data_IF_303531939351
#
_entry.id   IF_303531939351
#
_cell.length_a   1.000
_cell.length_b   1.000
_cell.length_c   1.000
_cell.angle_alpha   90.00
_cell.angle_beta   90.00
_cell.angle_gamma   90.00
#
_symmetry.space_group_name_H-M   'P 1'
#
loop_
_entity.id
_entity.type
_entity.pdbx_description
1 polymer ?
#
# COMPACT_ATOMS: atom_id res chain seq x y z
N UNK A 1 120.96 -54.88 30.07
CA UNK A 1 119.42 -54.57 30.03
C UNK A 1 118.74 -53.62 30.77
N UNK A 2 118.53 -52.68 30.48
CA UNK A 2 117.37 -51.30 31.71
C UNK A 2 116.06 -52.20 31.66
N UNK A 3 115.81 -52.18 32.90
CA UNK A 3 114.29 -52.80 33.26
C UNK A 3 113.32 -52.00 32.75
N UNK A 4 112.46 -52.45 31.79
CA UNK A 4 111.49 -51.94 31.20
C UNK A 4 110.10 -51.46 32.57
N UNK A 5 109.98 -50.42 32.89
CA UNK A 5 109.12 -49.40 33.80
C UNK A 5 107.59 -49.47 33.38
N UNK A 6 107.46 -50.99 33.76
CA UNK A 6 106.11 -51.60 33.20
C UNK A 6 104.84 -51.23 33.79
N UNK A 7 104.84 -50.60 35.40
CA UNK A 7 104.34 -49.95 35.90
C UNK A 7 103.67 -48.62 36.02
N UNK A 8 104.60 -48.15 35.32
CA UNK A 8 104.63 -46.61 35.00
C UNK A 8 103.88 -46.53 33.81
N UNK A 9 103.75 -46.99 32.96
CA UNK A 9 103.02 -47.49 31.45
C UNK A 9 101.60 -47.82 31.77
N UNK A 10 101.83 -49.03 32.73
CA UNK A 10 100.55 -49.25 33.50
C UNK A 10 98.99 -48.08 34.23
N UNK A 11 100.05 -47.05 34.58
CA UNK A 11 99.28 -46.17 35.15
C UNK A 11 98.63 -44.91 34.14
N UNK A 12 99.67 -44.62 33.45
CA UNK A 12 99.27 -43.94 32.04
C UNK A 12 98.22 -44.40 31.35
N UNK A 13 98.28 -46.12 30.85
CA UNK A 13 97.42 -46.83 30.43
C UNK A 13 95.91 -46.11 31.06
N UNK A 14 96.12 -46.52 32.11
CA UNK A 14 94.51 -46.49 33.01
C UNK A 14 94.51 -44.71 33.45
N UNK A 15 94.76 -43.97 33.16
CA UNK A 15 94.72 -42.69 33.24
C UNK A 15 94.15 -42.16 32.08
N UNK A 16 94.91 -42.30 30.57
CA UNK A 16 94.29 -42.84 29.36
C UNK A 16 92.76 -43.08 29.21
N UNK A 17 92.73 -44.62 29.46
CA UNK A 17 91.24 -44.91 29.44
C UNK A 17 90.12 -44.08 29.96
N UNK A 18 90.48 -44.02 31.32
CA UNK A 18 89.37 -42.93 32.40
C UNK A 18 89.33 -41.64 31.50
N UNK A 19 90.34 -41.09 30.85
CA UNK A 19 90.28 -39.75 30.57
C UNK A 19 88.94 -39.88 29.21
N UNK A 20 89.56 -40.93 27.86
CA UNK A 20 88.26 -40.95 27.28
C UNK A 20 87.23 -41.73 27.63
N UNK A 21 86.78 -42.45 29.03
CA UNK A 21 85.55 -42.78 29.25
C UNK A 21 84.67 -41.68 29.80
N UNK A 22 85.55 -40.87 30.27
CA UNK A 22 84.65 -38.94 30.92
C UNK A 22 84.47 -38.68 29.38
N UNK A 23 85.67 -38.36 28.78
CA UNK A 23 85.24 -37.87 27.39
C UNK A 23 83.85 -38.66 26.67
N UNK A 24 84.07 -39.67 26.50
CA UNK A 24 82.28 -40.52 25.88
C UNK A 24 81.10 -40.23 26.57
N UNK A 25 81.64 -40.48 27.86
CA UNK A 25 79.90 -39.67 28.88
C UNK A 25 79.59 -38.43 28.49
N UNK A 26 80.82 -37.68 27.86
CA UNK A 26 80.55 -35.84 27.82
C UNK A 26 79.67 -36.24 26.18
N UNK A 27 80.55 -37.19 25.69
CA UNK A 27 80.05 -36.73 24.30
C UNK A 27 78.55 -37.54 24.03
N UNK A 28 78.09 -38.40 24.82
CA UNK A 28 77.07 -38.99 24.97
C UNK A 28 75.42 -37.69 25.06
N UNK A 29 75.97 -37.03 26.81
CA UNK A 29 75.50 -36.78 27.14
C UNK A 29 75.16 -35.03 26.24
N UNK A 30 75.91 -34.39 25.53
CA UNK A 30 75.82 -33.71 24.23
C UNK A 30 75.07 -34.37 23.02
N UNK A 31 74.80 -35.52 22.64
CA UNK A 31 74.24 -36.47 21.65
C UNK A 31 72.98 -36.17 21.99
N UNK A 32 72.49 -36.75 23.14
CA UNK A 32 71.40 -36.60 23.84
C UNK A 32 70.40 -35.46 23.87
N UNK A 33 71.25 -34.45 24.58
CA UNK A 33 70.76 -32.79 24.47
C UNK A 33 70.38 -32.55 22.76
N UNK A 34 71.40 -32.47 21.89
CA UNK A 34 70.93 -32.51 20.77
C UNK A 34 69.80 -32.80 19.85
N UNK A 35 69.56 -34.36 20.47
CA UNK A 35 68.33 -35.41 20.14
C UNK A 35 67.18 -34.50 20.86
N UNK A 36 66.85 -33.98 21.84
CA UNK A 36 65.85 -33.20 22.67
C UNK A 36 65.97 -32.28 21.82
N UNK A 37 66.80 -31.21 21.53
CA UNK A 37 66.91 -29.89 20.88
C UNK A 37 66.33 -29.97 19.41
N UNK A 38 66.64 -30.93 18.05
CA UNK A 38 65.88 -31.57 17.27
C UNK A 38 64.72 -31.94 17.20
N UNK A 39 64.20 -32.85 18.11
CA UNK A 39 62.83 -33.39 18.06
C UNK A 39 61.82 -31.58 18.84
N UNK A 40 62.05 -30.77 19.41
CA UNK A 40 61.45 -29.92 19.66
C UNK A 40 61.32 -28.49 18.50
N UNK A 41 62.45 -28.59 17.61
CA UNK A 41 62.53 -27.84 16.66
C UNK A 41 61.56 -28.32 15.56
N UNK A 42 61.48 -29.38 15.77
CA UNK A 42 60.26 -29.97 14.71
C UNK A 42 59.04 -29.73 14.68
N UNK A 43 59.01 -30.18 16.40
CA UNK A 43 57.47 -29.92 17.51
C UNK A 43 57.07 -28.06 16.82
N UNK A 44 58.22 -27.37 16.61
CA UNK A 44 57.35 -25.95 17.13
C UNK A 44 57.65 -24.95 15.53
N UNK A 45 58.22 -26.31 14.54
CA UNK A 45 58.06 -26.12 12.81
C UNK A 45 56.57 -26.82 12.62
N UNK A 46 56.30 -27.81 13.09
CA UNK A 46 55.13 -28.41 12.91
C UNK A 46 53.61 -27.14 13.21
N UNK A 47 53.97 -26.77 14.30
CA UNK A 47 53.11 -25.72 15.14
C UNK A 47 52.97 -24.52 13.62
N UNK A 48 54.14 -23.87 13.17
CA UNK A 48 54.61 -23.04 12.71
C UNK A 48 53.68 -22.96 11.28
N UNK A 49 53.93 -24.25 10.96
CA UNK A 49 52.41 -24.95 9.47
C UNK A 49 51.64 -24.25 9.80
N UNK A 50 51.01 -25.17 11.08
CA UNK A 50 49.79 -25.50 10.95
C UNK A 50 48.93 -23.85 11.37
N UNK A 51 49.65 -22.87 11.96
CA UNK A 51 49.44 -21.50 12.36
C UNK A 51 49.36 -20.76 10.60
N UNK A 52 50.34 -21.08 9.90
CA UNK A 52 50.22 -20.49 8.84
C UNK A 52 49.01 -21.19 7.83
N UNK A 53 48.42 -21.77 8.27
CA UNK A 53 47.37 -23.14 7.33
C UNK A 53 45.88 -21.92 7.64
N UNK A 54 46.26 -21.59 8.81
CA UNK A 54 44.97 -20.93 9.96
C UNK A 54 44.95 -19.73 9.33
N UNK A 55 45.70 -19.04 8.94
CA UNK A 55 46.32 -17.55 8.37
C UNK A 55 45.60 -17.60 7.05
N UNK A 56 46.23 -18.62 6.26
CA UNK A 56 45.73 -18.49 4.94
C UNK A 56 44.03 -18.55 4.87
N UNK A 57 43.50 -19.48 5.73
CA UNK A 57 41.93 -19.67 5.03
C UNK A 57 41.45 -18.66 5.82
N UNK A 58 41.92 -17.91 7.23
CA UNK A 58 41.49 -16.52 7.61
C UNK A 58 41.65 -15.17 6.13
N UNK A 59 42.54 -15.43 5.92
CA UNK A 59 42.45 -14.44 4.41
C UNK A 59 41.69 -14.80 3.34
N UNK A 60 41.02 -15.88 3.27
CA UNK A 60 40.31 -16.60 1.94
C UNK A 60 39.00 -16.32 2.52
N UNK A 61 38.91 -15.95 3.60
CA UNK A 61 37.43 -15.39 4.25
C UNK A 61 37.33 -14.42 4.09
N UNK A 62 38.17 -13.02 4.49
CA UNK A 62 38.44 -11.62 4.60
C UNK A 62 38.43 -11.31 2.75
N UNK A 63 38.33 -12.01 1.92
CA UNK A 63 38.29 -11.64 0.47
C UNK A 63 37.30 -11.95 0.09
N UNK A 64 36.61 -13.11 0.60
CA UNK A 64 34.97 -13.41 0.16
C UNK A 64 34.39 -11.68 0.81
N UNK A 65 34.76 -11.26 2.31
CA UNK A 65 33.61 -10.45 2.78
C UNK A 65 34.02 -9.16 1.83
N UNK A 66 35.20 -8.73 1.50
CA UNK A 66 35.43 -7.72 0.52
C UNK A 66 34.79 -7.69 -0.91
N UNK A 67 34.82 -9.06 -0.89
CA UNK A 67 33.60 -9.07 -2.30
C UNK A 67 32.67 -8.67 -2.23
N UNK A 68 31.94 -9.71 -1.00
CA UNK A 68 30.79 -9.26 -0.91
C UNK A 68 30.25 -7.89 -0.46
N UNK A 69 31.51 -7.00 -0.08
CA UNK A 69 30.93 -5.47 0.14
C UNK A 69 31.38 -4.85 -1.12
N UNK A 70 32.07 -5.35 -2.16
CA UNK A 70 32.09 -4.62 -3.27
C UNK A 70 30.54 -4.57 -4.14
N UNK A 71 29.96 -5.81 -4.03
CA UNK A 71 29.00 -5.90 -4.90
C UNK A 71 27.77 -5.09 -3.92
N UNK A 72 27.78 -4.90 -3.29
CA UNK A 72 26.42 -4.23 -2.32
C UNK A 72 26.82 -3.08 -2.74
N UNK A 73 28.23 -2.32 -2.81
CA UNK A 73 28.28 -0.58 -3.43
C UNK A 73 28.53 -0.82 -5.00
N UNK A 74 28.31 -1.47 -6.10
CA UNK A 74 28.17 -1.60 -7.10
C UNK A 74 26.33 -1.44 -7.53
N UNK A 75 25.46 -2.13 -6.50
CA UNK A 75 24.35 -2.15 -6.45
C UNK A 75 24.10 -0.45 -5.87
N UNK A 76 24.72 -0.03 -4.79
CA UNK A 76 24.12 1.50 -4.56
C UNK A 76 24.41 2.04 -5.70
N UNK A 77 25.64 2.57 -6.43
CA UNK A 77 25.99 3.20 -7.33
C UNK A 77 25.07 3.02 -8.42
N UNK A 78 24.12 1.80 -8.88
CA UNK A 78 23.12 1.71 -9.73
C UNK A 78 21.85 2.43 -9.16
N UNK A 79 21.83 2.35 -7.54
CA UNK A 79 20.68 2.76 -7.68
C UNK A 79 20.58 4.17 -7.21
N UNK A 80 21.79 5.67 -7.36
CA UNK A 80 21.90 6.65 -7.64
C UNK A 80 21.84 7.04 -8.51
N UNK A 81 21.76 6.59 -9.60
CA UNK A 81 21.65 7.04 -10.84
C UNK A 81 20.03 7.69 -11.30
N UNK A 82 19.79 8.88 -11.16
CA UNK A 82 18.10 9.38 -11.46
C UNK A 82 18.10 8.79 -12.84
N UNK A 83 17.37 8.00 -13.00
CA UNK A 83 16.69 7.46 -13.76
C UNK A 83 15.64 8.23 -14.13
N UNK A 84 15.27 9.46 -14.67
CA UNK A 84 14.17 10.42 -15.08
C UNK A 84 13.35 9.63 -15.70
N UNK A 85 12.28 9.35 -15.85
CA UNK A 85 11.23 8.78 -16.27
C UNK A 85 11.13 9.74 -17.60
N UNK A 86 11.00 9.26 -18.58
CA UNK A 86 10.44 9.83 -19.92
C UNK A 86 9.16 9.30 -20.02
N UNK A 87 8.18 10.07 -20.17
CA UNK A 87 6.77 10.19 -20.46
C UNK A 87 5.87 9.65 -19.31
N UNK A 88 6.31 9.44 -17.97
CA UNK A 88 5.25 9.57 -16.71
C UNK A 88 4.99 7.97 -17.06
N UNK A 89 5.57 7.20 -17.38
CA UNK A 89 5.99 5.55 -17.24
C UNK A 89 7.72 5.20 -16.54
N UNK A 90 7.22 4.70 -15.27
CA UNK A 90 8.11 4.50 -14.48
C UNK A 90 9.04 3.04 -15.30
N UNK A 91 9.98 3.27 -16.17
CA UNK A 91 10.45 2.21 -16.91
C UNK A 91 11.73 1.07 -15.83
N UNK A 92 11.54 1.32 -14.55
CA UNK A 92 11.98 0.68 -13.46
C UNK A 92 11.56 -0.82 -13.43
N UNK A 93 12.54 -1.45 -13.49
CA UNK A 93 12.66 -3.24 -13.18
C UNK A 93 11.44 -3.21 -12.55
N UNK A 94 10.87 -4.59 -12.70
CA UNK A 94 9.93 -4.77 -11.05
C UNK A 94 10.49 -4.87 -10.15
N UNK A 95 11.56 -5.66 -10.28
CA UNK A 95 12.55 -5.67 -8.98
C UNK A 95 13.02 -4.01 -7.94
N UNK A 96 13.51 -3.56 -8.84
CA UNK A 96 14.19 -2.19 -8.50
C UNK A 96 12.97 -1.21 -7.96
N UNK A 97 11.97 -1.24 -8.32
CA UNK A 97 10.69 -1.01 -8.20
C UNK A 97 10.27 -1.00 -6.97
N UNK A 98 10.19 -2.68 -6.69
CA UNK A 98 10.09 -2.86 -5.21
C UNK A 98 11.09 -2.51 -3.93
N UNK A 99 11.91 -2.14 -4.50
CA UNK A 99 13.22 -2.18 -3.71
C UNK A 99 13.11 -0.68 -3.80
N UNK A 100 13.18 -0.12 -4.00
CA UNK A 100 12.95 1.81 -4.05
C UNK A 100 11.77 1.78 -3.04
N UNK A 101 10.64 1.36 -3.63
CA UNK A 101 9.18 1.57 -2.45
C UNK A 101 9.52 0.97 -0.96
N UNK A 102 9.96 0.02 -0.75
CA UNK A 102 10.74 -1.08 0.61
C UNK A 102 11.09 0.32 1.27
N UNK A 103 12.22 0.73 0.48
CA UNK A 103 13.50 1.86 1.11
C UNK A 103 12.66 3.04 1.46
N UNK A 104 11.92 3.89 0.79
CA UNK A 104 11.19 4.89 0.77
C UNK A 104 10.06 4.63 1.99
N UNK A 105 9.14 3.44 2.24
CA UNK A 105 8.41 3.07 3.39
C UNK A 105 9.09 3.03 5.17
N UNK A 106 10.58 2.24 4.37
CA UNK A 106 11.38 2.46 5.92
C UNK A 106 12.05 4.20 6.15
N UNK A 107 12.27 4.58 5.35
CA UNK A 107 13.07 5.92 5.29
C UNK A 107 11.38 6.83 6.11
N UNK A 108 10.71 7.05 5.48
CA UNK A 108 9.31 7.52 6.25
C UNK A 108 9.07 6.69 7.15
N UNK A 109 9.30 5.69 7.63
CA UNK A 109 9.26 4.76 9.02
C UNK A 109 9.37 5.81 10.35
N UNK A 110 10.98 5.99 9.78
CA UNK A 110 11.48 6.43 10.76
C UNK A 110 11.53 7.79 11.27
N UNK A 111 10.89 8.69 10.14
CA UNK A 111 10.71 9.74 10.17
C UNK A 111 9.44 10.18 10.57
N UNK A 112 8.41 9.49 10.44
CA UNK A 112 7.01 9.74 11.46
C UNK A 112 7.04 8.91 12.35
N UNK A 113 7.60 8.12 13.04
CA UNK A 113 7.88 7.63 14.16
C UNK A 113 7.27 5.83 14.50
N UNK A 114 6.80 5.62 13.20
CA UNK A 114 6.40 4.27 13.33
C UNK A 114 7.03 3.20 14.22
N UNK A 115 5.98 2.47 14.75
CA UNK A 115 6.51 1.11 15.54
C UNK A 115 6.32 0.59 14.43
N UNK A 116 6.94 -0.71 15.30
CA UNK A 116 6.69 -2.32 13.95
C UNK A 116 5.16 -2.47 13.91
N UNK A 117 5.59 -3.46 12.74
CA UNK A 117 3.97 -4.01 12.20
C UNK A 117 3.06 -3.39 12.05
N UNK A 118 2.66 -2.09 12.63
CA UNK A 118 1.67 -0.68 12.47
C UNK A 118 1.59 0.26 12.23
N UNK A 119 2.39 0.39 10.93
CA UNK A 119 3.02 1.66 10.38
C UNK A 119 1.92 2.80 10.25
N UNK A 120 0.74 3.14 10.82
CA UNK A 120 -0.25 3.68 10.64
C UNK A 120 0.16 5.76 10.60
N UNK A 121 1.24 5.59 11.61
CA UNK A 121 1.68 7.32 11.32
C UNK A 121 2.31 7.36 10.30
N UNK A 122 3.34 6.45 9.75
CA UNK A 122 4.11 6.57 7.97
C UNK A 122 3.30 6.14 6.64
N UNK A 123 1.94 5.89 7.05
CA UNK A 123 0.70 6.08 5.82
C UNK A 123 0.14 6.91 6.18
N UNK A 124 -0.55 7.74 7.27
CA UNK A 124 -0.17 9.08 6.93
C UNK A 124 0.41 10.08 6.82
N UNK A 125 1.74 10.03 7.41
CA UNK A 125 2.75 11.15 6.34
C UNK A 125 3.20 11.10 5.13
N UNK A 126 3.34 9.90 4.73
CA UNK A 126 3.88 9.63 3.39
C UNK A 126 2.35 10.12 2.28
N UNK A 127 1.62 9.97 2.73
CA UNK A 127 0.24 10.42 2.08
C UNK A 127 0.15 11.99 2.26
N UNK A 128 -0.14 12.63 3.17
CA UNK A 128 0.03 14.43 3.54
C UNK A 128 1.08 14.80 2.82
N UNK A 129 2.54 13.88 2.96
CA UNK A 129 3.52 15.22 2.20
C UNK A 129 3.41 14.50 0.69
N UNK A 130 2.70 13.74 0.21
CA UNK A 130 2.43 13.70 -0.90
C UNK A 130 1.22 14.64 -1.72
N UNK A 131 0.32 15.14 -1.12
CA UNK A 131 -0.68 15.94 -0.96
C UNK A 131 -0.38 17.49 -0.80
N UNK A 132 0.66 17.84 0.16
CA UNK A 132 1.41 18.83 0.31
C UNK A 132 2.17 19.12 -0.81
N UNK A 133 3.51 18.50 -1.49
CA UNK A 133 4.54 18.56 -2.33
C UNK A 133 4.01 18.45 -3.56
N UNK A 134 3.02 18.00 -4.11
CA UNK A 134 2.41 17.45 -5.73
C UNK A 134 1.23 18.52 -5.55
N UNK A 135 0.71 18.95 -7.17
CA UNK A 135 -0.23 19.24 -7.40
C UNK A 135 -1.17 18.63 -7.33
N UNK A 136 -2.31 18.75 -7.50
CA UNK A 136 -3.57 18.49 -7.12
C UNK A 136 -3.81 17.27 -8.78
N UNK A 137 -3.40 18.24 -9.66
CA UNK A 137 -3.81 17.69 -11.65
C UNK A 137 -2.68 16.59 -11.18
N UNK A 138 -1.49 16.38 -11.10
CA UNK A 138 -0.65 15.56 -11.24
C UNK A 138 -1.11 14.13 -10.44
N UNK A 139 -1.43 14.74 -8.78
CA UNK A 139 -1.78 13.54 -8.22
C UNK A 139 -2.85 12.87 -8.71
N UNK A 140 -4.15 13.42 -9.38
CA UNK A 140 -5.30 13.10 -10.16
C UNK A 140 -4.86 11.90 -11.09
N UNK A 141 -3.70 12.17 -12.00
CA UNK A 141 -3.29 11.67 -13.21
C UNK A 141 -2.63 10.71 -12.43
N UNK A 142 -1.64 10.44 -11.60
CA UNK A 142 -1.49 10.02 -10.98
C UNK A 142 -2.11 8.50 -10.39
N UNK A 143 -3.19 8.31 -9.83
CA UNK A 143 -3.98 7.67 -8.93
C UNK A 143 -5.10 7.33 -10.41
N UNK A 144 -5.65 8.00 -10.86
CA UNK A 144 -6.24 7.72 -12.23
C UNK A 144 -5.45 6.76 -12.77
N UNK A 145 -4.28 6.64 -13.17
CA UNK A 145 -3.51 5.59 -13.86
C UNK A 145 -3.11 4.64 -13.04
N UNK A 146 -3.03 4.71 -11.65
CA UNK A 146 -2.82 3.10 -11.22
C UNK A 146 -4.02 2.66 -10.99
N UNK A 147 -4.43 1.12 -11.37
CA UNK A 147 -4.51 -0.07 -11.48
C UNK A 147 -5.42 -0.50 -9.99
N UNK A 148 -4.37 -0.79 -9.09
CA UNK A 148 -4.49 -1.02 -7.31
C UNK A 148 -5.82 0.27 -6.80
N UNK A 149 -5.23 1.18 -7.29
CA UNK A 149 -5.84 2.02 -6.61
C UNK A 149 -7.51 2.69 -6.83
N UNK A 150 -7.32 2.12 -8.74
CA UNK A 150 -9.03 2.12 -9.13
C UNK A 150 -9.95 0.94 -8.82
N UNK A 151 -9.44 0.10 -8.80
CA UNK A 151 -9.76 -1.73 -8.09
C UNK A 151 -10.09 -1.64 -6.88
N UNK A 152 -9.00 -1.30 -5.51
CA UNK A 152 -9.32 -1.82 -4.57
C UNK A 152 -9.47 -0.73 -3.53
N UNK A 153 -8.52 0.57 -3.70
CA UNK A 153 -9.02 1.60 -2.62
C UNK A 153 -10.37 2.26 -3.20
N UNK A 154 -10.33 3.19 -4.52
CA UNK A 154 -11.66 4.13 -4.54
C UNK A 154 -12.95 3.14 -4.36
N UNK A 155 -13.23 2.12 -4.94
CA UNK A 155 -14.41 1.57 -4.50
C UNK A 155 -14.66 1.39 -3.01
N UNK A 156 -13.80 1.29 -2.41
CA UNK A 156 -14.03 0.86 -0.59
C UNK A 156 -14.42 2.47 -0.12
N UNK A 157 -13.78 3.22 -0.03
CA UNK A 157 -13.84 5.32 -0.07
C UNK A 157 -14.84 5.62 -0.92
N UNK A 158 -15.53 5.16 -2.00
CA UNK A 158 -17.09 5.41 -2.47
C UNK A 158 -18.06 5.04 -1.58
N UNK A 159 -17.84 3.69 -1.38
CA UNK A 159 -19.18 3.14 -0.73
C UNK A 159 -19.19 3.77 0.42
N UNK A 160 -18.77 4.02 1.27
CA UNK A 160 -18.42 4.45 2.46
C UNK A 160 -19.42 5.69 2.74
N UNK A 161 -18.99 6.84 1.89
CA UNK A 161 -19.62 7.79 0.89
C UNK A 161 -21.12 7.57 1.05
N UNK A 162 -20.69 6.78 -0.47
CA UNK A 162 -22.12 6.39 -0.29
C UNK A 162 -23.32 6.01 0.02
N UNK A 163 -22.47 5.08 1.09
CA UNK A 163 -23.76 4.56 2.45
C UNK A 163 -24.06 5.96 3.25
N UNK A 164 -23.43 6.90 3.47
CA UNK A 164 -23.76 8.21 4.29
C UNK A 164 -24.52 8.88 3.28
N UNK A 165 -24.69 8.79 2.35
CA UNK A 165 -25.39 9.52 1.22
C UNK A 165 -26.49 8.85 1.18
N UNK A 166 -26.70 8.03 0.95
CA UNK A 166 -28.31 6.88 0.82
C UNK A 166 -28.74 7.24 2.17
N UNK A 167 -28.95 7.29 3.51
CA UNK A 167 -28.73 7.99 4.92
C UNK A 167 -29.30 9.43 4.86
N UNK A 168 -28.99 10.18 4.11
CA UNK A 168 -28.66 11.75 4.27
C UNK A 168 -30.00 12.34 3.88
N UNK A 169 -30.57 13.34 4.27
CA UNK A 169 -31.51 14.51 4.21
C UNK A 169 -31.67 14.59 2.41
N UNK A 170 -30.60 14.96 1.90
CA UNK A 170 -29.88 15.28 0.42
C UNK A 170 -31.04 14.36 -0.17
N UNK A 171 -30.64 12.86 -0.09
CA UNK A 171 -30.82 12.15 -0.94
C UNK A 171 -32.41 11.74 -0.81
N UNK A 172 -33.17 12.16 0.54
CA UNK A 172 -34.54 12.20 0.85
C UNK A 172 -35.40 13.20 -0.22
N UNK A 173 -34.65 14.78 0.14
CA UNK A 173 -34.72 15.14 -0.99
C UNK A 173 -35.29 15.16 -2.29
N UNK A 174 -33.81 14.47 -2.64
CA UNK A 174 -34.22 14.38 -3.72
C UNK A 174 -35.53 13.34 -4.24
N UNK A 175 -35.52 12.20 -3.29
CA UNK A 175 -36.62 11.36 -3.60
C UNK A 175 -38.34 12.10 -3.40
N UNK A 176 -37.83 13.21 -2.66
CA UNK A 176 -39.39 13.83 -3.11
C UNK A 176 -39.49 14.85 -4.32
N UNK A 177 -38.45 15.28 -4.41
CA UNK A 177 -38.89 15.72 -5.85
C UNK A 177 -38.82 14.77 -7.08
N UNK A 178 -38.14 13.46 -7.32
CA UNK A 178 -38.90 12.51 -8.21
C UNK A 178 -40.44 11.69 -7.58
N UNK A 179 -40.51 12.00 -6.39
CA UNK A 179 -41.98 11.77 -6.36
C UNK A 179 -43.16 12.51 -6.46
N UNK A 180 -42.58 13.84 -7.18
CA UNK A 180 -43.61 14.97 -7.11
C UNK A 180 -42.95 15.37 -8.85
N UNK A 181 -42.40 14.92 -9.52
CA UNK A 181 -41.76 15.26 -10.76
C UNK A 181 -42.95 15.04 -11.89
N UNK A 182 -43.61 16.42 -12.62
CA UNK A 182 -44.65 16.23 -12.89
C UNK A 182 -45.73 15.69 -12.65
N UNK A 183 -45.89 15.79 -11.04
CA UNK A 183 -47.54 15.77 -10.82
C UNK A 183 -47.30 14.65 -9.48
N UNK A 184 -48.24 14.09 -8.66
CA UNK A 184 -47.69 13.57 -7.79
C UNK A 184 -47.76 11.64 -8.24
N UNK A 185 -46.32 11.56 -8.36
CA UNK A 185 -46.11 9.67 -8.82
C UNK A 185 -46.59 9.22 -7.96
N UNK A 186 -47.73 7.62 -8.46
CA UNK A 186 -48.28 6.70 -7.85
C UNK A 186 -47.29 5.85 -7.06
N UNK A 187 -47.31 4.74 -6.17
CA UNK A 187 -46.85 3.64 -5.90
C UNK A 187 -46.08 2.97 -6.52
N UNK A 188 -46.72 2.06 -7.78
CA UNK A 188 -46.42 1.23 -8.57
C UNK A 188 -45.21 2.27 -9.37
N UNK A 189 -45.49 3.55 -10.13
CA UNK A 189 -44.73 4.12 -10.85
C UNK A 189 -43.04 4.50 -10.46
N UNK A 190 -43.63 5.03 -9.15
CA UNK A 190 -42.35 5.16 -8.10
C UNK A 190 -41.41 4.19 -7.58
N UNK A 191 -41.69 2.72 -7.39
CA UNK A 191 -41.14 1.60 -7.19
C UNK A 191 -40.55 1.08 -9.06
N UNK A 192 -41.09 1.32 -9.96
CA UNK A 192 -40.19 1.32 -11.55
C UNK A 192 -39.28 2.23 -11.21
N UNK A 193 -39.11 3.28 -11.77
CA UNK A 193 -38.30 4.11 -11.62
C UNK A 193 -37.12 4.22 -10.23
N UNK A 194 -37.63 3.77 -9.80
CA UNK A 194 -36.56 2.90 -8.17
C UNK A 194 -35.58 2.41 -8.60
N UNK A 195 -36.35 1.14 -9.01
CA UNK A 195 -35.58 0.11 -9.92
C UNK A 195 -34.92 0.58 -11.39
N UNK A 196 -35.66 1.04 -12.19
CA UNK A 196 -35.08 1.95 -13.26
C UNK A 196 -33.56 2.66 -12.80
N UNK A 197 -33.68 3.28 -12.21
CA UNK A 197 -32.50 4.45 -11.99
C UNK A 197 -31.18 3.65 -11.14
N UNK A 198 -31.52 2.26 -10.72
CA UNK A 198 -30.63 2.29 -9.76
C UNK A 198 -29.71 0.93 -9.87
N UNK A 199 -30.61 0.01 -10.96
CA UNK A 199 -31.08 -1.48 -10.93
C UNK A 199 -30.79 -2.02 -12.50
N UNK A 200 -30.24 -2.73 -13.21
CA UNK A 200 -30.38 -3.82 -14.47
C UNK A 200 -30.78 -5.14 -13.81
N UNK A 201 -31.30 -5.83 -15.29
CA UNK A 201 -30.92 -7.26 -14.75
C UNK A 201 -30.09 -7.72 -15.65
N UNK A 202 -29.52 -8.86 -14.73
CA UNK A 202 -27.79 -9.55 -15.44
C UNK A 202 -28.73 -10.82 -16.29
N UNK A 203 -28.43 -10.42 -17.96
CA UNK A 203 -29.31 -11.15 -19.14
C UNK A 203 -30.90 -11.51 -19.11
N UNK A 204 -31.05 -11.98 -19.83
CA UNK A 204 -32.87 -12.54 -19.69
C UNK A 204 -33.24 -13.45 -18.95
N UNK A 205 -34.10 -12.99 -17.86
CA UNK A 205 -34.09 -13.82 -16.71
C UNK A 205 -33.62 -13.60 -15.82
N UNK A 206 -32.03 -12.69 -15.52
CA UNK A 206 -31.27 -13.19 -14.23
C UNK A 206 -31.53 -11.80 -13.48
N UNK A 207 -30.75 -11.98 -12.45
CA UNK A 207 -30.81 -11.17 -10.99
C UNK A 207 -30.48 -9.86 -11.06
N UNK A 208 -31.45 -9.29 -10.21
CA UNK A 208 -31.37 -7.84 -10.26
C UNK A 208 -29.55 -7.41 -9.67
N UNK A 209 -28.92 -6.94 -10.63
CA UNK A 209 -27.88 -6.33 -10.31
C UNK A 209 -27.79 -4.54 -9.95
N UNK A 210 -26.95 -4.34 -9.24
CA UNK A 210 -27.15 -2.36 -8.95
C UNK A 210 -26.31 -2.13 -10.26
N UNK A 211 -26.41 -0.90 -10.52
CA UNK A 211 -25.72 -0.58 -11.57
C UNK A 211 -24.60 0.31 -11.00
N UNK A 212 -23.45 0.47 -11.85
CA UNK A 212 -21.91 1.24 -11.27
C UNK A 212 -21.62 1.84 -12.67
N UNK A 213 -21.10 2.77 -11.87
CA UNK A 213 -20.55 4.01 -12.89
C UNK A 213 -19.27 3.43 -13.42
N UNK A 214 -17.90 3.51 -12.11
CA UNK A 214 -16.63 2.53 -12.79
C UNK A 214 -16.14 1.60 -11.63
N UNK A 215 -15.76 0.95 -11.86
CA UNK A 215 -15.18 -0.54 -11.27
C UNK A 215 -15.98 -0.57 -10.15
N UNK A 216 -16.76 -1.77 -9.62
CA UNK A 216 -17.55 -1.61 -8.40
C UNK A 216 -17.64 -0.41 -7.71
N UNK A 217 -18.01 0.89 -8.09
CA UNK A 217 -18.49 2.52 -7.87
C UNK A 217 -20.26 2.20 -7.79
N UNK A 218 -21.29 1.88 -7.16
CA UNK A 218 -22.86 1.72 -7.19
C UNK A 218 -23.40 2.69 -7.42
N UNK A 219 -24.89 2.98 -7.98
CA UNK A 219 -25.06 4.28 -8.39
C UNK A 219 -26.06 4.61 -6.82
N UNK A 220 -25.61 6.08 -6.12
CA UNK A 220 -26.98 5.76 -5.35
C UNK A 220 -28.57 5.90 -5.26
N UNK A 221 -28.93 4.96 -4.25
CA UNK A 221 -30.32 4.43 -4.08
C UNK A 221 -31.07 5.82 -3.90
N UNK A 222 -32.04 5.86 -4.53
CA UNK A 222 -33.41 6.72 -4.17
C UNK A 222 -34.00 6.19 -2.73
N UNK A 223 -34.70 7.00 -1.89
CA UNK A 223 -35.54 6.56 -0.59
C UNK A 223 -36.69 5.70 -0.81
N UNK A 224 -36.43 4.15 -0.97
CA UNK A 224 -37.64 3.11 -1.14
C UNK A 224 -39.13 4.01 -0.88
N UNK A 225 -39.91 3.72 -1.47
CA UNK A 225 -41.38 4.20 -1.06
C UNK A 225 -42.19 3.93 0.49
N UNK A 226 -41.50 3.17 1.14
CA UNK A 226 -42.02 2.60 1.90
C UNK A 226 -41.82 3.34 3.21
N UNK A 227 -40.41 3.93 3.00
CA UNK A 227 -39.39 5.00 4.04
C UNK A 227 -39.88 6.36 3.47
N UNK A 228 -40.45 6.74 2.34
CA UNK A 228 -40.29 8.07 1.87
C UNK A 228 -41.81 8.93 2.26
N UNK A 229 -42.92 7.80 2.14
CA UNK A 229 -44.39 8.09 2.28
C UNK A 229 -44.66 8.65 3.95
N UNK A 230 -44.00 7.83 4.97
CA UNK A 230 -43.66 8.49 6.28
C UNK A 230 -43.72 9.72 6.45
N UNK A 231 -42.18 9.73 5.37
CA UNK A 231 -42.09 11.13 5.55
C UNK A 231 -42.80 12.36 5.33
N UNK A 232 -43.24 12.53 4.15
CA UNK A 232 -44.06 12.90 3.58
C UNK A 232 -45.44 13.55 4.57
N UNK A 233 -45.98 12.18 4.82
CA UNK A 233 -46.75 12.50 5.68
C UNK A 233 -46.74 13.03 7.10
N UNK A 234 -45.82 12.90 7.30
CA UNK A 234 -45.40 13.75 8.74
C UNK A 234 -44.90 14.91 8.63
N UNK A 235 -45.12 15.73 7.21
CA UNK A 235 -45.05 17.42 6.59
C UNK A 235 -46.12 17.56 7.42
N UNK A 236 -46.19 18.57 8.29
CA UNK A 236 -47.35 19.11 8.48
C UNK A 236 -47.75 20.39 7.15
N UNK A 237 -48.95 19.93 6.45
CA UNK A 237 -48.97 20.80 5.12
C UNK A 237 -50.15 21.81 5.47
N UNK A 238 -50.69 22.21 7.08
CA UNK A 238 -51.56 22.75 7.04
C UNK A 238 -52.98 22.34 7.06
N UNK A 239 -53.70 23.24 7.21
CA UNK A 239 -55.50 23.27 7.37
C UNK A 239 -55.68 23.03 5.64
N UNK A 240 -56.06 21.81 5.12
CA UNK A 240 -56.38 22.12 3.58
C UNK A 240 -57.70 22.31 3.43
N UNK A 241 -57.91 23.73 2.75
CA UNK A 241 -59.13 24.35 2.56
C UNK A 241 -59.46 23.42 1.26
N UNK A 242 -60.98 22.78 0.65
CA UNK A 242 -61.39 22.65 -0.12
C UNK A 242 -61.50 23.91 -1.24
N UNK A 243 -61.08 24.20 -1.93
CA UNK A 243 -61.40 25.29 -2.88
C UNK A 243 -62.79 25.82 -3.11
N UNK A 244 -63.88 24.57 -3.65
CA UNK A 244 -65.24 24.84 -3.72
C UNK A 244 -66.00 24.93 -2.70
N UNK A 245 -65.28 24.91 -1.26
CA UNK A 245 -65.74 25.32 0.17
C UNK A 245 -65.58 26.42 0.35
N UNK A 246 -64.48 26.99 -0.09
CA UNK A 246 -63.59 28.45 0.35
C UNK A 246 -63.76 29.66 -0.74
N UNK A 247 -63.50 29.37 -2.02
CA UNK A 247 -63.74 30.48 -3.15
C UNK A 247 -64.40 30.33 -4.44
N UNK A 248 -65.75 28.99 -3.87
CA UNK A 248 -66.66 28.88 -4.96
C UNK A 248 -68.48 28.59 -4.13
N UNK A 249 -67.86 29.64 -2.86
CA UNK A 249 -69.28 29.89 -2.52
C UNK A 249 -70.51 30.82 -3.61
N UNK A 250 -71.10 30.43 -3.83
CA UNK A 250 -72.34 30.86 -4.56
C UNK A 250 -72.37 30.70 -6.49
N UNK A 251 -71.40 29.81 -6.64
CA UNK A 251 -71.52 29.07 -8.71
C UNK A 251 -72.04 28.58 -8.51
N UNK A 252 -73.27 28.59 -9.22
CA UNK A 252 -74.17 27.00 -9.98
C UNK A 252 -72.89 25.72 -10.28
N UNK A 253 -73.66 24.83 -10.30
CA UNK A 253 -72.72 23.31 -10.22
C UNK A 253 -72.17 23.26 -11.67
N UNK A 254 -72.50 24.13 -12.49
CA UNK A 254 -71.93 24.27 -13.86
C UNK A 254 -71.16 24.94 -13.96
N UNK A 255 -70.42 26.01 -13.29
CA UNK A 255 -69.11 26.77 -13.49
C UNK A 255 -68.44 26.32 -12.64
N UNK A 256 -68.45 25.10 -11.86
CA UNK A 256 -67.31 24.87 -10.53
C UNK A 256 -66.35 23.75 -11.61
N UNK A 257 -65.47 24.54 -12.36
CA UNK A 257 -64.09 23.79 -13.30
C UNK A 257 -63.38 22.89 -12.28
N UNK A 258 -62.77 21.83 -13.03
CA UNK A 258 -62.59 20.81 -12.44
C UNK A 258 -60.66 21.20 -11.76
N UNK A 259 -60.63 20.89 -10.29
CA UNK A 259 -60.23 20.41 -9.43
C UNK A 259 -58.25 21.11 -9.88
N UNK A 260 -58.33 22.14 -8.98
CA UNK A 260 -57.31 22.51 -8.17
C UNK A 260 -57.55 22.95 -6.79
N UNK A 261 -56.52 22.11 -5.71
CA UNK A 261 -56.31 22.70 -4.71
C UNK A 261 -55.11 23.82 -4.20
N UNK A 262 -55.31 24.99 -3.57
CA UNK A 262 -54.94 26.00 -3.47
C UNK A 262 -54.12 25.76 -2.18
N UNK A 263 -52.61 25.48 -1.89
CA UNK A 263 -52.00 25.26 -0.89
C UNK A 263 -51.47 27.00 -0.33
N UNK A 264 -51.99 27.52 0.58
CA UNK A 264 -51.32 28.76 1.71
C UNK A 264 -50.13 28.59 2.04
N UNK A 265 -48.90 28.56 1.70
CA UNK A 265 -47.41 28.48 2.54
C UNK A 265 -47.32 29.74 2.65
N UNK A 266 -46.71 29.74 4.33
CA UNK A 266 -46.34 30.90 5.04
C UNK A 266 -44.76 30.87 4.55
N UNK A 267 -43.88 31.67 4.05
CA UNK A 267 -42.75 32.55 4.25
C UNK A 267 -41.95 31.04 4.46
N UNK A 268 -40.61 30.76 4.12
CA UNK A 268 -39.47 30.63 3.86
C UNK A 268 -38.56 30.15 2.66
N UNK A 269 -37.48 30.67 2.16
CA UNK A 269 -37.26 30.45 0.88
C UNK A 269 -35.63 29.08 1.12
N UNK A 270 -36.43 28.30 0.09
CA UNK A 270 -35.22 27.46 0.78
C UNK A 270 -34.23 27.29 -0.37
N UNK A 271 -33.11 28.09 0.18
CA UNK A 271 -31.68 28.52 -1.02
C UNK A 271 -31.30 27.28 -1.37
N UNK A 272 -31.36 26.86 -2.84
CA UNK A 272 -31.13 25.78 -3.47
C UNK A 272 -29.61 25.91 -3.85
N UNK A 273 -29.05 24.75 -3.83
CA UNK A 273 -27.76 25.13 -4.63
C UNK A 273 -27.03 24.98 -6.03
N UNK A 274 -26.73 25.31 -6.83
CA UNK A 274 -26.28 25.42 -7.73
C UNK A 274 -25.75 24.37 -8.57
N UNK A 275 -24.98 23.06 -7.90
CA UNK A 275 -24.97 21.71 -7.90
C UNK A 275 -26.62 20.50 -7.92
N UNK A 276 -27.49 21.24 -7.46
CA UNK A 276 -28.73 20.84 -7.51
C UNK A 276 -29.47 21.15 -8.92
N UNK A 277 -29.38 22.32 -9.33
CA UNK A 277 -30.09 22.71 -10.95
C UNK A 277 -29.36 21.72 -11.89
N UNK A 278 -28.42 21.60 -11.91
CA UNK A 278 -27.53 20.71 -13.03
C UNK A 278 -27.99 19.49 -13.23
N UNK A 279 -28.65 18.49 -12.17
CA UNK A 279 -28.91 17.44 -12.13
C UNK A 279 -30.23 17.30 -12.11
N UNK A 280 -31.23 18.36 -12.10
CA UNK A 280 -32.82 18.24 -12.41
C UNK A 280 -33.04 18.83 -13.94
N UNK A 281 -32.10 19.19 -14.76
CA UNK A 281 -32.48 19.44 -16.07
C UNK A 281 -32.42 18.29 -17.30
N UNK A 282 -31.35 17.73 -16.90
CA UNK A 282 -30.52 16.50 -18.02
C UNK A 282 -31.97 15.64 -18.57
N UNK A 283 -32.53 16.20 -19.66
CA UNK A 283 -33.17 14.75 -20.04
C UNK A 283 -32.60 13.84 -20.43
N UNK A 284 -33.99 12.50 -20.82
CA UNK A 284 -32.92 11.13 -20.79
C UNK A 284 -32.05 11.48 -22.40
N UNK A 285 -31.82 12.51 -23.17
CA UNK A 285 -30.85 12.27 -24.29
C UNK A 285 -29.42 13.02 -23.88
N UNK A 286 -29.94 13.83 -23.16
CA UNK A 286 -28.33 14.40 -22.61
C UNK A 286 -27.58 14.02 -21.57
N UNK A 287 -28.17 12.67 -20.69
CA UNK A 287 -27.77 12.11 -19.96
C UNK A 287 -27.08 10.66 -20.95
N UNK A 288 -28.07 10.55 -21.73
CA UNK A 288 -27.21 9.27 -22.75
C UNK A 288 -25.72 9.93 -23.31
N UNK A 289 -25.79 11.24 -24.03
CA UNK A 289 -24.91 11.59 -25.13
C UNK A 289 -23.29 12.33 -23.82
N UNK A 290 -23.86 12.34 -22.34
CA UNK A 290 -22.75 12.25 -21.81
C UNK A 290 -21.75 10.91 -21.43
N UNK A 291 -23.16 9.67 -21.31
CA UNK A 291 -22.51 8.72 -20.96
C UNK A 291 -21.71 8.18 -22.86
N UNK A 292 -22.22 8.88 -24.25
CA UNK A 292 -21.05 8.47 -25.58
C UNK A 292 -20.38 9.35 -25.21
N UNK A 293 -19.71 10.58 -25.20
CA UNK A 293 -18.91 11.72 -24.59
C UNK A 293 -18.00 10.69 -23.73
N UNK A 294 -18.40 10.41 -22.36
CA UNK A 294 -17.29 9.26 -21.83
C UNK A 294 -17.09 8.53 -22.29
N UNK A 295 -17.36 7.79 -23.06
CA UNK A 295 -16.88 6.46 -23.84
C UNK A 295 -16.43 6.90 -25.01
N UNK A 296 -16.06 8.24 -25.75
CA UNK A 296 -15.30 8.24 -26.94
C UNK A 296 -14.11 8.45 -25.99
N UNK A 297 -14.09 9.71 -25.02
CA UNK A 297 -12.72 9.77 -24.10
C UNK A 297 -11.82 8.53 -23.67
N UNK A 298 -12.64 7.24 -23.11
CA UNK A 298 -11.66 6.16 -23.34
C UNK A 298 -11.33 5.27 -24.27
N UNK A 299 -11.43 6.06 -25.68
CA UNK A 299 -11.38 5.40 -26.48
C UNK A 299 -10.01 6.00 -27.41
N UNK A 300 -9.78 7.46 -26.79
CA UNK A 300 -8.43 7.94 -27.05
C UNK A 300 -7.03 7.18 -25.95
#
# INVERSE_FOLDING_TARGET
MPRFKIGDLSKERKRLKEKVVMENRSLDALHDELSKLTTEKEKKRKELCNMKAKHRRLDLKIDKIVKEVEDLQDIEKELVQPQTSVNGKNGLSPSLARQRRKRTFEAARIIHGGKDKLSVPTSIGLLDTAMVKSSKDILVDVMSSSKKFKRSVMPRVYKKLLNSYESSEENLIRSIAVYYSGGIVGKKKYRKIYKDSCYRLKGKGGKSVRLSIINNCPLPRLVPYNRLMPYIKSIPLGTIYSTYDTLCDGLDDDDKGENSAIVQNFSHPLQMCPMTMLMMFVGREEQMEALEVLREIESC
#
